data_IF_513981599154
#
_entry.id   IF_513981599154
#
_cell.length_a   1.000
_cell.length_b   1.000
_cell.length_c   1.000
_cell.angle_alpha   90.00
_cell.angle_beta   90.00
_cell.angle_gamma   90.00
#
_symmetry.space_group_name_H-M   'P 1'
#
loop_
_entity.id
_entity.type
_entity.pdbx_description
1 polymer ?
#
# COMPACT_ATOMS: atom_id res chain seq x y z
N UNK A 1 -17.53 -0.17 -7.86
CA UNK A 1 -17.19 0.15 -9.29
C UNK A 1 -15.51 -0.07 -8.65
N UNK A 2 -15.12 -1.46 -8.98
CA UNK A 2 -13.44 -1.12 -8.47
C UNK A 2 -12.98 -0.49 -9.73
N UNK A 3 -12.43 0.88 -9.08
CA UNK A 3 -11.60 1.89 -9.77
C UNK A 3 -10.05 0.85 -9.00
N UNK A 4 -9.79 -0.01 -10.46
CA UNK A 4 -8.70 -0.62 -10.23
C UNK A 4 -7.09 0.11 -10.30
N UNK A 5 -6.63 0.81 -9.54
CA UNK A 5 -5.79 0.96 -9.70
C UNK A 5 -4.17 0.80 -9.85
N UNK A 6 -3.29 1.15 -10.35
CA UNK A 6 -2.20 0.29 -10.57
C UNK A 6 -1.03 0.69 -9.34
N UNK A 7 -1.07 1.68 -8.79
CA UNK A 7 -0.49 2.68 -7.70
C UNK A 7 -0.87 2.17 -6.68
N UNK A 8 0.30 1.74 -5.27
CA UNK A 8 0.06 1.62 -3.99
C UNK A 8 0.98 2.65 -3.38
N UNK A 9 0.54 3.27 -2.24
CA UNK A 9 1.28 3.63 -1.58
C UNK A 9 1.72 2.69 -0.26
N UNK A 10 3.04 3.20 0.31
CA UNK A 10 3.18 2.04 1.21
C UNK A 10 3.62 2.88 2.18
N UNK A 11 3.08 2.83 3.63
CA UNK A 11 3.66 3.78 4.51
C UNK A 11 4.29 3.01 5.94
N UNK A 12 4.52 4.54 6.51
CA UNK A 12 5.57 3.10 7.93
C UNK A 12 6.73 2.43 7.48
N UNK A 13 7.23 2.74 6.11
CA UNK A 13 8.63 2.30 5.96
C UNK A 13 9.55 2.46 6.76
N UNK A 14 10.52 1.56 7.18
CA UNK A 14 11.41 1.82 8.03
C UNK A 14 12.70 2.95 7.76
N UNK A 15 13.13 3.72 7.98
CA UNK A 15 14.55 4.25 7.77
C UNK A 15 15.34 3.89 6.73
N UNK A 16 15.83 2.70 7.19
CA UNK A 16 17.05 1.50 7.28
C UNK A 16 16.86 0.98 5.82
N UNK A 17 15.64 1.21 5.07
CA UNK A 17 15.22 0.53 4.21
C UNK A 17 15.23 1.10 3.05
N UNK A 18 16.01 0.50 1.67
CA UNK A 18 16.25 1.06 0.66
C UNK A 18 15.11 0.95 -0.34
N UNK A 19 14.93 1.92 -1.95
CA UNK A 19 13.86 1.56 -2.61
C UNK A 19 14.34 0.07 -3.31
N UNK A 20 15.84 0.05 -3.61
CA UNK A 20 15.83 -1.38 -4.13
C UNK A 20 15.48 -2.45 -3.80
N UNK A 21 15.65 -2.66 -2.07
CA UNK A 21 14.51 -3.53 -0.95
C UNK A 21 13.72 -3.91 -1.52
N UNK A 22 12.54 -2.37 -1.50
CA UNK A 22 11.32 -2.53 -1.57
C UNK A 22 10.81 -2.97 -2.81
N UNK A 23 11.71 -2.48 -3.99
CA UNK A 23 11.73 -3.27 -5.38
C UNK A 23 11.26 -4.32 -5.29
N UNK A 24 12.72 -5.04 -4.80
CA UNK A 24 12.81 -6.39 -4.52
C UNK A 24 11.22 -7.26 -3.96
N UNK A 25 11.32 -6.59 -2.67
CA UNK A 25 9.49 -7.42 -1.97
C UNK A 25 8.56 -7.15 -2.81
N UNK A 26 8.17 -5.88 -3.64
CA UNK A 26 7.31 -5.86 -4.58
C UNK A 26 7.17 -6.58 -5.81
N UNK A 27 8.17 -6.63 -5.70
CA UNK A 27 9.05 -7.17 -7.15
C UNK A 27 8.18 -8.61 -7.32
N UNK A 28 8.79 -9.39 -5.87
CA UNK A 28 7.64 -10.57 -5.78
C UNK A 28 6.75 -10.96 -5.97
N UNK A 29 5.86 -9.71 -5.92
CA UNK A 29 3.86 -10.17 -5.88
C UNK A 29 3.80 -9.86 -7.24
N UNK A 30 4.14 -8.96 -8.06
CA UNK A 30 3.54 -8.64 -9.08
C UNK A 30 4.99 -7.93 -10.08
N UNK A 31 4.43 -7.14 -11.77
CA UNK A 31 5.71 -6.76 -12.06
C UNK A 31 5.56 -4.93 -11.76
N UNK A 32 6.84 -4.51 -11.29
CA UNK A 32 6.71 -3.27 -10.86
C UNK A 32 7.62 -2.39 -11.93
N UNK A 33 6.14 -0.88 -12.14
CA UNK A 33 6.69 -0.13 -13.54
C UNK A 33 7.57 0.62 -12.99
N UNK A 34 7.08 1.26 -12.06
CA UNK A 34 7.99 2.32 -11.36
C UNK A 34 7.94 2.20 -10.19
N UNK A 35 9.03 2.30 -8.73
CA UNK A 35 8.94 2.75 -7.58
C UNK A 35 10.06 4.02 -7.68
N UNK A 36 9.09 4.79 -6.29
CA UNK A 36 9.70 6.04 -5.84
C UNK A 36 9.16 6.14 -4.33
N UNK A 37 10.75 6.62 -3.78
CA UNK A 37 10.76 6.42 -2.11
C UNK A 37 11.05 8.14 -1.31
N UNK A 38 10.18 8.35 -0.50
CA UNK A 38 9.95 9.92 -0.12
C UNK A 38 10.32 9.68 1.63
N UNK A 39 11.13 10.57 1.83
CA UNK A 39 11.96 11.53 1.37
C UNK A 39 13.31 10.32 1.00
N UNK A 40 13.57 11.13 -0.18
CA UNK A 40 15.11 10.30 -0.28
C UNK A 40 16.15 10.35 0.50
N UNK A 41 16.79 8.82 0.35
CA UNK A 41 17.63 9.08 1.17
C UNK A 41 18.92 10.20 2.03
N UNK A 42 19.36 10.85 1.09
CA UNK A 42 20.15 12.24 1.36
C UNK A 42 18.87 12.94 2.02
N UNK A 43 17.88 12.87 2.64
CA UNK A 43 17.38 14.05 3.47
C UNK A 43 18.06 14.01 4.74
N UNK A 44 18.00 14.87 5.51
CA UNK A 44 19.11 15.74 6.78
C UNK A 44 18.52 15.45 7.99
N UNK A 45 16.63 15.34 7.45
CA UNK A 45 15.58 15.27 8.44
C UNK A 45 15.79 13.68 9.14
N UNK A 46 15.76 13.59 10.50
CA UNK A 46 15.16 12.33 11.17
C UNK A 46 13.55 11.91 10.98
N UNK A 47 13.76 10.92 9.66
CA UNK A 47 12.79 10.37 9.02
C UNK A 47 12.51 9.35 10.28
N UNK A 48 11.08 9.63 10.66
CA UNK A 48 10.20 9.09 11.49
C UNK A 48 10.01 7.86 11.07
N UNK A 49 9.37 8.19 9.47
CA UNK A 49 8.60 7.25 8.52
C UNK A 49 8.80 7.48 7.17
N UNK A 50 9.06 6.13 6.62
CA UNK A 50 9.28 6.93 4.84
C UNK A 50 7.97 6.17 4.46
N UNK A 51 7.59 7.30 2.78
CA UNK A 51 6.72 6.71 2.46
C UNK A 51 6.86 5.99 0.98
N UNK A 52 6.69 5.14 0.24
CA UNK A 52 6.80 4.24 -0.70
C UNK A 52 5.78 4.59 -1.80
N UNK A 53 6.34 4.76 -3.17
CA UNK A 53 4.90 4.62 -4.04
C UNK A 53 5.17 3.68 -4.89
N UNK A 54 4.55 2.13 -5.68
CA UNK A 54 4.61 1.44 -6.29
C UNK A 54 3.76 1.52 -7.41
N UNK A 55 4.40 1.56 -8.73
CA UNK A 55 3.60 1.48 -9.28
C UNK A 55 3.53 -0.08 -10.32
N UNK A 56 2.47 -0.77 -10.26
CA UNK A 56 2.87 -1.95 -10.90
C UNK A 56 2.12 -2.08 -12.19
N UNK A 57 3.10 -2.94 -13.06
CA UNK A 57 2.35 -3.37 -14.78
C UNK A 57 0.60 -3.64 -14.13
N UNK A 58 0.19 -4.87 -13.25
CA UNK A 58 -1.56 -5.38 -13.43
C UNK A 58 -1.60 -4.90 -11.98
N UNK A 59 -3.20 -4.59 -12.28
CA UNK A 59 -4.00 -4.08 -11.06
C UNK A 59 -4.06 -5.14 -10.18
N UNK A 60 -4.07 -6.37 -10.45
CA UNK A 60 -4.29 -7.86 -9.52
C UNK A 60 -3.19 -7.35 -8.40
N UNK A 61 -1.53 -7.13 -8.62
CA UNK A 61 -0.67 -6.71 -7.70
C UNK A 61 -1.24 -5.83 -6.99
N UNK A 62 -1.63 -4.56 -6.89
CA UNK A 62 -2.48 -4.35 -6.15
C UNK A 62 -2.82 -4.69 -4.83
N UNK A 63 -3.86 -5.56 -5.07
CA UNK A 63 -4.78 -6.44 -4.12
C UNK A 63 -3.59 -7.83 -3.50
N UNK A 64 -3.08 -8.15 -4.19
CA UNK A 64 -2.03 -9.18 -3.08
C UNK A 64 -0.93 -7.73 -2.60
N UNK A 65 -0.27 -7.31 -3.10
CA UNK A 65 0.31 -5.84 -1.84
C UNK A 65 -0.90 -5.72 -1.00
N UNK A 66 -1.85 -5.46 -1.04
CA UNK A 66 -2.56 -4.82 0.06
C UNK A 66 -2.53 -5.73 1.74
N UNK A 67 -2.39 -7.26 1.56
CA UNK A 67 -2.01 -7.97 2.27
C UNK A 67 -1.35 -8.12 2.92
N UNK A 68 0.04 -7.17 2.64
CA UNK A 68 1.42 -6.78 2.89
C UNK A 68 1.00 -5.95 4.23
N UNK A 69 -0.19 -5.27 4.08
CA UNK A 69 -0.32 -4.69 5.14
C UNK A 69 -0.06 -5.48 6.49
N UNK A 70 0.64 -4.77 7.90
CA UNK A 70 1.35 -5.03 8.63
C UNK A 70 2.45 -6.18 8.65
N UNK A 71 2.79 -6.68 7.30
CA UNK A 71 4.32 -7.24 7.25
C UNK A 71 5.17 -6.11 7.89
N UNK A 72 6.04 -7.08 8.71
CA UNK A 72 7.33 -6.34 9.59
C UNK A 72 8.12 -6.60 8.36
N UNK A 73 8.62 -4.97 8.25
CA UNK A 73 9.81 -5.20 7.15
C UNK A 73 10.92 -4.84 7.87
N UNK A 74 11.96 -4.86 8.06
CA UNK A 74 13.29 -4.46 8.85
C UNK A 74 12.75 -4.40 10.61
N UNK A 75 12.20 -3.55 10.69
CA UNK A 75 11.77 -3.96 12.20
C UNK A 75 10.21 -3.15 11.79
N UNK A 76 9.63 -2.18 11.38
CA UNK A 76 8.15 -1.93 11.30
C UNK A 76 7.31 -2.52 10.10
N UNK A 77 6.12 -2.87 10.87
CA UNK A 77 4.92 -3.04 10.08
C UNK A 77 4.11 -2.16 9.25
N UNK A 78 4.52 -2.56 7.82
CA UNK A 78 4.32 -1.61 6.20
C UNK A 78 3.23 -1.87 6.34
N UNK A 79 2.35 -0.24 5.54
CA UNK A 79 0.59 -0.21 5.70
C UNK A 79 1.20 0.23 3.89
N UNK A 80 0.13 -0.52 3.43
CA UNK A 80 0.06 -0.69 2.02
C UNK A 80 -1.52 -0.30 2.04
N UNK A 81 -1.11 0.77 0.71
CA UNK A 81 -2.86 1.39 0.28
C UNK A 81 -2.60 1.13 -0.98
N UNK A 82 -4.26 1.68 -1.30
CA UNK A 82 -4.04 1.54 -3.21
C UNK A 82 -4.51 2.84 -3.33
N UNK A 83 -3.80 3.51 -3.97
CA UNK A 83 -3.14 5.20 -4.28
C UNK A 83 -4.28 5.21 -5.65
N UNK A 84 -5.95 5.80 -5.93
CA UNK A 84 -6.33 5.84 -6.64
C UNK A 84 -6.70 7.80 -7.34
N UNK A 85 -6.18 7.89 -8.46
CA UNK A 85 -6.15 9.63 -8.75
C UNK A 85 -7.76 9.64 -8.41
N UNK A 86 -8.30 8.98 -8.27
CA UNK A 86 -9.71 9.35 -8.76
C UNK A 86 -10.84 9.34 -7.27
N UNK A 87 -10.38 9.34 -6.16
CA UNK A 87 -11.45 9.26 -5.19
C UNK A 87 -11.73 9.17 -4.07
N UNK A 88 -11.15 10.21 -3.69
CA UNK A 88 -12.14 10.48 -1.52
C UNK A 88 -13.09 9.75 -1.62
N UNK A 89 -13.12 8.52 -1.44
CA UNK A 89 -14.58 7.76 -1.08
C UNK A 89 -14.40 6.46 -1.61
N UNK A 90 -14.57 5.25 -1.13
CA UNK A 90 -15.36 4.61 0.65
C UNK A 90 -14.69 3.52 1.32
N UNK A 91 -14.04 3.70 2.04
CA UNK A 91 -14.37 2.75 3.28
C UNK A 91 -15.32 2.62 3.97
N UNK A 92 -16.66 2.48 2.92
CA UNK A 92 -17.62 2.17 4.10
C UNK A 92 -17.50 0.69 4.79
N UNK A 93 -17.11 0.29 5.51
CA UNK A 93 -17.18 -0.99 6.43
C UNK A 93 -18.52 -1.92 6.47
N UNK A 94 -19.54 -1.18 6.00
CA UNK A 94 -21.07 -1.53 6.39
C UNK A 94 -21.82 -1.87 5.26
N UNK A 95 -21.76 -2.68 4.54
CA UNK A 95 -22.34 -3.96 4.13
C UNK A 95 -22.38 -5.24 3.94
N UNK A 96 -22.16 -5.37 5.50
CA UNK A 96 -22.03 -7.03 6.04
C UNK A 96 -23.13 -6.79 7.02
N UNK A 97 -23.78 -5.79 7.23
CA UNK A 97 -25.39 -5.73 8.20
C UNK A 97 -26.46 -6.20 7.41
N UNK A 98 -26.52 -7.52 6.51
CA UNK A 98 -27.39 -8.92 6.29
C UNK A 98 -28.61 -8.53 7.55
N UNK A 99 -29.66 -8.18 6.78
CA UNK A 99 -30.51 -8.59 7.28
C UNK A 99 -30.88 -9.61 8.78
N UNK A 100 -31.39 -9.19 9.67
CA UNK A 100 -32.23 -9.70 10.13
C UNK A 100 -33.91 -9.72 10.22
N UNK A 101 -34.89 -9.90 10.37
CA UNK A 101 -36.35 -10.21 9.89
C UNK A 101 -36.91 -9.26 11.12
N UNK A 102 -38.05 -8.44 10.97
CA UNK A 102 -38.73 -8.35 11.99
C UNK A 102 -39.68 -9.38 12.80
N UNK A 103 -39.45 -9.59 13.93
CA UNK A 103 -39.99 -10.53 14.66
C UNK A 103 -40.61 -10.18 16.10
N UNK A 104 -41.89 -10.46 16.02
CA UNK A 104 -42.68 -10.44 16.97
C UNK A 104 -42.91 -8.84 18.03
#
# INVERSE_FOLDING_TARGET
>A
MNSSTHVIQVTNVSPSTTSEQMRTLFGFLGNIEELKLFPPDDSPLPVTSRVCFVKFHESESVGVSQHLTNTVFVDRALIVVPFAEGGHLQRAPSLLAESGPPGD
#
